data_IF_569709542107
#
_entry.id   IF_569709542107
#
_cell.length_a   1.000
_cell.length_b   1.000
_cell.length_c   1.000
_cell.angle_alpha   90.00
_cell.angle_beta   90.00
_cell.angle_gamma   90.00
#
_symmetry.space_group_name_H-M   'P 1'
#
loop_
_entity.id
_entity.type
_entity.pdbx_description
1 polymer ?
#
# COMPACT_ATOMS: atom_id res chain seq x y z
N UNK A 1 16.74 1.07 31.29
CA UNK A 1 17.11 -0.37 29.91
C UNK A 1 16.66 0.74 28.82
N UNK A 2 16.69 0.93 27.50
CA UNK A 2 16.33 0.69 26.26
C UNK A 2 14.95 1.59 26.14
N UNK A 3 15.29 3.32 25.76
CA UNK A 3 14.39 3.72 24.96
C UNK A 3 14.34 3.30 23.69
N UNK A 4 12.88 2.83 23.55
CA UNK A 4 12.85 2.43 21.87
C UNK A 4 12.99 3.54 21.25
N UNK A 5 14.01 3.95 20.13
CA UNK A 5 13.61 5.07 19.08
C UNK A 5 12.94 5.01 18.26
N UNK A 6 11.86 5.36 18.55
CA UNK A 6 10.69 5.31 17.34
C UNK A 6 11.30 6.10 16.22
N UNK A 7 11.94 5.21 15.17
CA UNK A 7 12.39 5.66 13.88
C UNK A 7 11.16 6.89 13.32
N UNK A 8 11.35 8.31 13.09
CA UNK A 8 10.62 9.21 12.87
C UNK A 8 9.57 8.81 11.39
N UNK A 9 8.62 8.36 11.43
CA UNK A 9 7.76 7.69 10.77
C UNK A 9 7.79 8.73 9.39
N UNK A 10 8.13 8.84 8.11
CA UNK A 10 7.69 9.46 7.65
C UNK A 10 6.24 9.81 7.16
N UNK A 11 5.39 10.74 7.20
CA UNK A 11 4.15 11.03 7.03
C UNK A 11 3.67 10.65 5.92
N UNK A 12 4.33 10.18 4.44
CA UNK A 12 3.73 9.69 3.18
C UNK A 12 4.08 8.30 3.64
N UNK A 13 4.41 7.28 4.40
CA UNK A 13 3.97 6.59 4.84
C UNK A 13 3.11 5.47 4.94
N UNK A 14 2.08 7.00 5.74
CA UNK A 14 0.93 6.20 6.21
C UNK A 14 -0.14 6.81 4.57
N UNK A 15 -0.16 7.05 4.27
CA UNK A 15 -0.83 7.30 2.12
C UNK A 15 -0.40 6.16 1.92
N UNK A 16 0.31 5.46 1.65
CA UNK A 16 0.67 4.16 0.85
C UNK A 16 0.18 2.98 1.09
N UNK A 17 -0.80 2.67 1.91
CA UNK A 17 -1.82 1.30 2.16
C UNK A 17 -2.98 1.75 1.61
N UNK A 18 -3.84 2.55 1.80
CA UNK A 18 -5.09 2.50 1.52
C UNK A 18 -6.22 2.58 2.47
N UNK A 19 -5.53 2.45 3.67
CA UNK A 19 -6.28 2.56 5.28
C UNK A 19 -6.04 3.47 6.15
N UNK A 20 -6.36 4.63 5.27
CA UNK A 20 -6.40 6.10 6.32
C UNK A 20 -7.33 6.31 6.91
N UNK A 21 -7.82 6.78 8.10
CA UNK A 21 -9.23 7.02 8.78
C UNK A 21 -9.63 7.87 8.36
N UNK A 22 -10.95 7.89 8.22
CA UNK A 22 -12.37 8.24 8.14
C UNK A 22 -11.99 9.72 7.50
N UNK A 23 -11.44 10.23 8.83
CA UNK A 23 -11.87 12.04 9.03
C UNK A 23 -10.35 12.77 8.29
N UNK A 24 -9.50 11.67 7.69
CA UNK A 24 -8.16 11.89 6.87
C UNK A 24 -7.85 11.63 5.78
N UNK A 25 -8.65 10.73 5.39
CA UNK A 25 -8.91 10.25 3.96
C UNK A 25 -9.57 11.82 3.10
N UNK A 26 -9.14 11.88 1.61
CA UNK A 26 -9.75 12.97 0.92
C UNK A 26 -9.78 14.29 1.32
N UNK A 27 -8.88 14.43 2.18
CA UNK A 27 -9.44 15.96 2.78
C UNK A 27 -8.47 16.88 2.03
N UNK A 28 -9.02 18.13 1.38
CA UNK A 28 -9.01 19.22 0.55
C UNK A 28 -8.89 18.62 -0.56
N UNK A 29 -9.20 17.95 -1.55
CA UNK A 29 -9.65 17.50 -2.73
C UNK A 29 -10.66 17.61 -3.70
N UNK A 30 -10.23 17.84 -4.87
CA UNK A 30 -11.28 18.61 -6.01
C UNK A 30 -12.65 17.76 -5.65
N UNK A 31 -13.56 18.95 -6.34
CA UNK A 31 -15.24 17.73 -6.65
C UNK A 31 -15.28 17.22 -7.25
N UNK A 32 -14.49 16.17 -8.01
CA UNK A 32 -14.70 15.29 -9.02
C UNK A 32 -14.86 13.71 -8.43
N UNK A 33 -15.21 12.93 -9.09
CA UNK A 33 -14.97 11.12 -8.40
C UNK A 33 -13.54 10.75 -8.73
N UNK A 34 -13.34 9.89 -7.58
CA UNK A 34 -14.34 9.03 -6.47
C UNK A 34 -14.20 10.23 -5.41
N UNK A 35 -13.60 11.21 -5.29
CA UNK A 35 -13.64 12.16 -4.03
C UNK A 35 -14.83 12.47 -3.26
N UNK A 36 -16.02 12.81 -4.54
CA UNK A 36 -17.39 13.25 -4.11
C UNK A 36 -18.22 12.00 -3.33
N UNK A 37 -17.30 10.73 -3.75
CA UNK A 37 -18.20 9.61 -3.10
C UNK A 37 -17.56 9.28 -1.83
N UNK A 38 -16.46 9.51 -1.58
CA UNK A 38 -15.83 8.80 -0.64
C UNK A 38 -16.83 10.32 1.03
N UNK A 39 -16.53 11.47 0.20
CA UNK A 39 -17.28 12.42 1.22
C UNK A 39 -18.36 12.30 1.59
N UNK A 40 -19.02 11.50 0.18
CA UNK A 40 -20.66 11.15 0.69
C UNK A 40 -20.81 9.72 2.10
N UNK A 41 -19.92 9.11 1.61
CA UNK A 41 -19.53 7.88 2.33
C UNK A 41 -19.81 8.38 3.96
N UNK A 42 -18.20 9.21 3.82
CA UNK A 42 -18.42 9.75 5.11
C UNK A 42 -19.00 10.03 6.20
N UNK A 43 -20.10 11.14 5.13
CA UNK A 43 -21.13 11.88 5.98
C UNK A 43 -22.01 10.64 6.48
N UNK A 44 -22.53 9.69 5.57
CA UNK A 44 -23.61 8.60 5.89
C UNK A 44 -22.55 7.93 7.49
N UNK A 45 -21.32 7.42 7.30
CA UNK A 45 -21.14 7.05 8.20
C UNK A 45 -20.68 7.74 9.69
N UNK A 46 -20.65 8.92 9.26
CA UNK A 46 -20.66 10.05 10.52
C UNK A 46 -22.29 9.81 11.51
N UNK A 47 -23.62 9.67 9.97
CA UNK A 47 -24.77 9.78 10.68
C UNK A 47 -24.88 8.17 11.04
N UNK A 48 -24.16 7.18 11.52
CA UNK A 48 -24.44 5.54 11.46
C UNK A 48 -25.44 5.14 10.36
N UNK A 49 -25.51 5.67 9.26
CA UNK A 49 -26.50 4.90 8.20
C UNK A 49 -25.23 4.49 7.40
N UNK A 50 -24.82 2.96 8.22
CA UNK A 50 -23.82 2.08 7.65
C UNK A 50 -24.49 1.33 6.44
N UNK A 51 -25.59 1.15 6.17
CA UNK A 51 -25.91 0.16 4.64
C UNK A 51 -26.15 1.33 4.01
N UNK A 52 -26.25 2.60 3.73
CA UNK A 52 -26.35 3.22 2.69
C UNK A 52 -24.51 4.08 2.73
N UNK A 53 -24.02 4.35 3.43
CA UNK A 53 -22.71 4.24 3.38
C UNK A 53 -21.73 3.60 2.73
N UNK A 54 -22.12 1.77 2.69
CA UNK A 54 -21.52 0.69 1.85
C UNK A 54 -22.31 0.56 0.88
N UNK A 55 -23.63 1.11 0.34
CA UNK A 55 -23.99 1.11 -0.80
C UNK A 55 -22.88 2.11 -1.55
N UNK A 56 -22.68 3.45 -1.16
CA UNK A 56 -21.74 4.24 -1.66
C UNK A 56 -20.39 3.70 -1.76
N UNK A 57 -19.94 2.77 -0.85
CA UNK A 57 -18.45 2.37 -1.20
C UNK A 57 -18.82 1.23 -2.00
N UNK A 58 -19.35 0.82 -2.47
CA UNK A 58 -19.68 -0.57 -3.43
C UNK A 58 -19.81 0.49 -4.75
N UNK A 59 -20.25 1.60 -5.06
CA UNK A 59 -19.90 1.98 -6.08
C UNK A 59 -18.78 2.39 -6.59
N UNK A 60 -17.68 3.46 -5.43
CA UNK A 60 -16.59 3.39 -5.73
C UNK A 60 -15.89 1.85 -6.45
N UNK A 61 -16.12 1.14 -5.88
CA UNK A 61 -15.13 -0.51 -6.12
C UNK A 61 -15.51 -1.04 -7.14
N UNK A 62 -16.87 -0.48 -8.26
CA UNK A 62 -17.38 -0.70 -9.04
C UNK A 62 -16.94 0.02 -10.42
N UNK A 63 -16.33 1.10 -9.73
CA UNK A 63 -15.90 2.37 -10.84
C UNK A 63 -14.63 1.91 -11.50
N UNK A 64 -14.53 2.27 -13.15
CA UNK A 64 -13.42 1.76 -13.51
C UNK A 64 -12.36 2.41 -13.32
N UNK A 65 -11.22 1.97 -13.51
CA UNK A 65 -9.62 2.62 -13.96
C UNK A 65 -9.66 3.55 -12.97
N UNK A 66 -9.84 3.18 -11.28
CA UNK A 66 -9.28 4.02 -10.27
C UNK A 66 -8.14 3.33 -9.53
N UNK A 67 -7.29 4.70 -9.06
CA UNK A 67 -5.94 4.23 -8.61
C UNK A 67 -6.35 3.02 -7.81
N UNK A 68 -5.32 2.23 -7.34
CA UNK A 68 -5.35 1.16 -6.35
C UNK A 68 -5.46 1.59 -5.05
N UNK A 69 -5.04 2.77 -4.73
CA UNK A 69 -5.11 3.12 -3.26
C UNK A 69 -6.58 3.51 -3.31
N UNK A 70 -7.23 4.01 -4.11
CA UNK A 70 -9.31 3.93 -4.03
C UNK A 70 -9.13 3.00 -3.41
N UNK A 71 -9.57 1.97 -4.47
CA UNK A 71 -10.01 0.40 -4.38
C UNK A 71 -9.32 0.11 -2.71
N UNK A 72 -8.03 0.17 -2.28
CA UNK A 72 -8.12 -0.18 -1.18
C UNK A 72 -8.64 0.38 -0.23
N UNK A 73 -8.77 1.44 -0.09
CA UNK A 73 -9.61 2.70 0.87
C UNK A 73 -10.62 2.39 1.27
N UNK A 74 -11.93 2.19 -0.26
CA UNK A 74 -12.91 1.85 0.00
C UNK A 74 -13.15 0.44 0.89
N UNK A 75 -12.50 -0.60 0.19
CA UNK A 75 -12.33 -1.96 0.84
C UNK A 75 -12.17 -1.81 2.36
N UNK A 76 -11.28 -0.80 2.72
CA UNK A 76 -11.31 -0.62 4.03
C UNK A 76 -12.27 -0.43 5.05
N UNK A 77 -12.80 0.82 4.92
CA UNK A 77 -14.20 1.43 5.17
C UNK A 77 -15.03 0.11 5.10
N UNK A 78 -15.54 -0.50 3.96
CA UNK A 78 -16.63 -1.25 4.18
C UNK A 78 -16.22 -2.71 4.94
N UNK A 79 -14.60 -2.61 5.19
CA UNK A 79 -14.44 -3.57 6.82
C UNK A 79 -14.74 -3.04 7.90
N UNK A 80 -14.71 -1.83 8.45
CA UNK A 80 -15.17 -0.96 9.73
C UNK A 80 -16.53 -1.12 9.51
N UNK A 81 -17.15 -1.18 8.41
CA UNK A 81 -18.69 -1.12 8.66
C UNK A 81 -19.27 -2.73 8.93
N UNK A 82 -18.54 -3.35 8.98
CA UNK A 82 -18.71 -5.07 9.20
C UNK A 82 -19.32 -5.55 7.77
N UNK A 83 -19.04 -5.09 6.39
CA UNK A 83 -19.46 -5.21 5.56
C UNK A 83 -17.99 -6.08 5.03
N UNK A 84 -18.47 -7.67 4.43
CA UNK A 84 -17.40 -8.32 3.03
C UNK A 84 -18.07 -8.62 2.02
N UNK A 85 -17.43 -8.44 1.35
CA UNK A 85 -17.48 -8.24 -0.20
C UNK A 85 -17.54 -9.72 -0.84
N UNK A 86 -18.44 -10.71 -1.54
CA UNK A 86 -18.63 -12.12 -1.76
C UNK A 86 -17.88 -11.73 -3.12
N UNK A 87 -16.32 -11.14 -3.18
CA UNK A 87 -15.43 -10.97 -4.12
C UNK A 87 -14.27 -11.93 -4.03
N UNK A 88 -13.63 -12.25 -4.78
CA UNK A 88 -12.19 -13.07 -5.30
C UNK A 88 -10.88 -11.93 -4.16
N UNK A 89 -9.83 -12.41 -3.41
CA UNK A 89 -9.26 -11.98 -2.68
C UNK A 89 -8.23 -11.37 -4.19
N UNK A 90 -8.46 -10.52 -4.30
CA UNK A 90 -7.26 -9.88 -4.82
C UNK A 90 -6.63 -8.90 -4.47
N UNK A 91 -4.93 -8.74 -5.10
CA UNK A 91 -3.83 -8.20 -4.82
C UNK A 91 -3.90 -6.34 -5.20
N UNK A 92 -3.94 -5.78 -4.84
CA UNK A 92 -3.81 -4.52 -5.26
C UNK A 92 -2.90 -3.31 -5.05
N UNK A 93 -1.87 -4.19 -4.46
CA UNK A 93 -0.55 -3.41 -4.08
C UNK A 93 0.27 -4.29 -3.08
N UNK A 94 1.71 -3.58 -3.68
CA UNK A 94 2.48 -4.20 -2.43
C UNK A 94 3.70 -3.38 -1.87
N UNK A 95 3.56 -2.75 -0.66
CA UNK A 95 4.70 -2.28 0.10
C UNK A 95 5.52 -2.29 1.08
N UNK A 96 6.73 -2.60 0.15
CA UNK A 96 8.33 -2.80 1.13
C UNK A 96 8.61 -1.94 2.14
N UNK A 97 9.20 -2.33 3.30
CA UNK A 97 9.00 -1.35 4.03
C UNK A 97 10.78 -1.80 4.59
N UNK A 98 11.85 -0.91 4.86
CA UNK A 98 13.38 -1.90 5.03
C UNK A 98 13.68 -0.70 5.79
N UNK A 99 13.35 -0.86 7.19
CA UNK A 99 14.33 -0.17 8.65
C UNK A 99 15.78 0.44 8.46
N UNK A 100 16.10 1.07 7.60
CA UNK A 100 17.30 1.40 8.08
C UNK A 100 18.05 1.98 9.38
N UNK A 101 19.28 2.24 9.55
CA UNK A 101 19.90 2.93 11.08
C UNK A 101 19.46 4.36 11.00
N UNK A 102 18.94 5.11 9.98
CA UNK A 102 19.31 6.56 10.05
C UNK A 102 17.36 6.77 9.13
N UNK A 103 16.82 5.84 9.01
CA UNK A 103 15.63 6.19 8.34
C UNK A 103 14.77 4.94 7.84
N UNK A 104 13.83 5.25 7.10
CA UNK A 104 12.49 3.86 6.35
C UNK A 104 12.69 4.46 4.96
N UNK A 105 13.41 3.35 4.28
CA UNK A 105 13.15 2.76 2.93
C UNK A 105 11.90 2.40 2.18
N UNK A 106 10.86 2.97 1.32
CA UNK A 106 9.57 2.60 1.48
C UNK A 106 9.65 2.34 -0.20
N UNK A 107 9.26 1.04 -0.71
CA UNK A 107 8.86 0.91 -2.10
C UNK A 107 7.37 0.51 -1.74
N UNK A 108 6.50 1.14 -2.52
CA UNK A 108 5.08 0.82 -3.47
C UNK A 108 4.90 0.48 -4.77
N UNK A 109 4.27 -0.85 -5.10
CA UNK A 109 3.95 -0.48 -6.55
C UNK A 109 2.35 -1.66 -6.60
N UNK A 110 1.94 -0.63 -7.48
CA UNK A 110 0.21 -1.16 -7.44
C UNK A 110 0.26 -1.33 -8.75
N UNK A 111 -0.98 -2.26 -8.62
CA UNK A 111 -2.26 -3.11 -9.97
C UNK A 111 -2.51 -2.30 -11.05
N UNK A 112 -2.57 -0.96 -10.83
CA UNK A 112 -2.71 0.45 -11.85
C UNK A 112 -1.27 0.91 -12.56
N UNK A 113 -0.43 -0.09 -12.24
CA UNK A 113 1.20 0.63 -12.86
C UNK A 113 1.85 1.60 -12.34
N UNK A 114 1.08 1.97 -11.23
CA UNK A 114 1.92 3.35 -10.40
C UNK A 114 2.62 2.39 -9.39
N UNK A 115 3.84 3.10 -9.07
CA UNK A 115 4.62 2.95 -8.41
C UNK A 115 5.20 4.28 -6.92
N UNK A 116 5.95 4.34 -5.94
CA UNK A 116 6.59 4.93 -5.20
C UNK A 116 7.71 4.24 -4.24
N UNK A 117 8.36 5.42 -4.55
CA UNK A 117 10.05 5.02 -3.85
C UNK A 117 10.32 6.26 -3.20
N UNK A 118 10.86 6.32 -1.58
CA UNK A 118 11.01 6.90 -0.94
C UNK A 118 12.12 6.14 -0.12
N UNK A 119 13.56 6.68 0.10
CA UNK A 119 14.91 6.85 0.36
C UNK A 119 15.00 7.18 2.14
N UNK A 120 15.66 6.78 3.21
CA UNK A 120 15.57 7.13 4.13
C UNK A 120 16.37 8.62 4.09
N UNK A 121 17.18 8.94 3.45
CA UNK A 121 17.67 9.96 3.03
C UNK A 121 16.77 10.98 2.99
N UNK A 122 15.80 11.03 2.70
CA UNK A 122 14.57 11.95 2.35
C UNK A 122 14.04 12.50 0.53
N UNK A 123 14.91 11.49 -0.09
CA UNK A 123 13.99 11.89 -1.69
C UNK A 123 13.38 11.03 -1.83
N UNK A 124 12.30 10.99 -2.83
CA UNK A 124 10.94 10.80 -3.56
C UNK A 124 10.89 10.50 -4.61
N UNK A 125 10.89 9.06 -5.50
CA UNK A 125 10.13 8.98 -6.34
C UNK A 125 8.83 8.50 -6.97
N UNK A 126 7.93 9.22 -7.67
CA UNK A 126 6.55 8.98 -7.94
C UNK A 126 6.41 8.86 -9.48
N UNK A 127 6.19 7.73 -9.76
CA UNK A 127 5.60 7.40 -11.03
C UNK A 127 4.22 6.85 -11.37
N UNK A 128 3.70 7.88 -11.64
CA UNK A 128 2.26 8.01 -12.04
C UNK A 128 1.82 7.46 -13.57
N UNK A 129 2.42 6.11 -14.11
CA UNK A 129 2.52 5.63 -15.03
C UNK A 129 2.44 6.33 -16.52
N UNK A 130 3.24 7.23 -16.52
CA UNK A 130 3.59 7.94 -18.00
C UNK A 130 3.61 7.30 -18.76
N UNK A 131 4.39 5.95 -19.08
CA UNK A 131 4.11 4.95 -19.96
C UNK A 131 4.04 3.46 -19.63
N UNK A 132 4.48 2.77 -20.39
CA UNK A 132 5.36 1.42 -19.82
C UNK A 132 6.21 1.32 -19.41
N UNK A 133 7.51 2.07 -19.59
CA UNK A 133 8.79 1.60 -19.21
C UNK A 133 9.67 0.60 -18.09
N UNK A 134 7.73 0.62 -17.30
CA UNK A 134 8.72 0.06 -16.01
C UNK A 134 7.24 -1.12 -15.45
N UNK A 135 6.37 -1.17 -16.33
CA UNK A 135 5.59 -2.01 -16.04
C UNK A 135 5.82 -3.60 -16.04
N UNK A 136 7.04 -3.77 -16.16
CA UNK A 136 7.41 -5.55 -16.24
C UNK A 136 8.30 -5.58 -14.97
N UNK A 137 8.51 -4.56 -14.24
CA UNK A 137 9.11 -4.73 -13.09
C UNK A 137 7.88 -4.46 -11.22
N UNK A 138 7.46 -3.46 -11.91
CA UNK A 138 5.78 -3.74 -11.26
C UNK A 138 5.28 -4.88 -11.26
N UNK A 139 5.09 -5.62 -12.53
CA UNK A 139 4.53 -7.15 -12.91
C UNK A 139 5.30 -7.90 -11.91
N UNK A 140 6.26 -7.84 -11.97
CA UNK A 140 6.89 -9.36 -11.23
C UNK A 140 7.06 -8.94 -9.29
N UNK A 141 6.82 -7.36 -9.12
CA UNK A 141 6.46 -7.02 -7.66
C UNK A 141 5.79 -7.94 -7.54
N UNK A 142 4.20 -7.23 -7.72
CA UNK A 142 2.70 -7.70 -8.00
C UNK A 142 2.83 -9.73 -7.65
N UNK A 143 3.22 -10.15 -8.95
CA UNK A 143 3.35 -11.26 -9.14
C UNK A 143 3.83 -12.50 -7.97
N UNK A 144 5.20 -12.19 -7.53
CA UNK A 144 5.57 -12.54 -6.23
C UNK A 144 4.96 -12.03 -4.98
N UNK A 145 4.18 -11.11 -5.10
CA UNK A 145 3.20 -10.65 -3.89
C UNK A 145 1.52 -11.63 -3.94
N UNK A 146 1.77 -11.82 -5.09
CA UNK A 146 0.56 -12.53 -5.11
C UNK A 146 0.86 -13.95 -4.86
N UNK A 147 2.18 -14.62 -4.91
CA UNK A 147 2.28 -16.01 -4.45
C UNK A 147 2.43 -16.09 -2.89
N UNK A 148 2.77 -14.95 -2.50
CA UNK A 148 2.91 -15.21 -0.98
C UNK A 148 1.47 -15.17 -0.50
N UNK A 149 0.88 -14.22 -1.07
CA UNK A 149 -0.87 -13.41 -1.10
C UNK A 149 -1.65 -15.08 -0.22
N UNK A 150 -1.39 -16.09 -1.52
CA UNK A 150 -1.62 -17.70 -1.56
C UNK A 150 -1.51 -18.41 -0.64
N UNK A 151 -0.37 -18.26 0.55
CA UNK A 151 0.43 -18.55 1.42
C UNK A 151 -0.39 -18.10 3.22
N UNK A 152 -0.39 -17.43 3.25
CA UNK A 152 -1.13 -16.10 4.51
C UNK A 152 -2.09 -16.24 3.96
N UNK A 153 -2.88 -16.02 5.52
CA UNK A 153 -4.48 -15.21 5.99
C UNK A 153 -4.01 -13.84 6.12
N UNK A 154 -5.19 -12.84 6.22
CA UNK A 154 -5.18 -11.24 6.29
C UNK A 154 -4.80 -10.93 8.12
N UNK A 155 -4.05 -9.70 7.93
CA UNK A 155 -3.98 -9.62 9.76
C UNK A 155 -5.36 -8.65 9.78
N UNK A 156 -5.40 -9.34 10.83
CA UNK A 156 -6.86 -8.73 12.01
C UNK A 156 -6.85 -7.63 12.45
N UNK A 157 -5.30 -7.63 13.00
CA UNK A 157 -5.11 -6.06 13.87
C UNK A 157 -5.03 -4.89 13.01
N UNK A 158 -4.66 -3.74 14.12
CA UNK A 158 -4.45 -2.56 13.29
C UNK A 158 -2.97 -2.56 12.53
N UNK A 159 -2.72 -1.91 11.60
CA UNK A 159 -1.44 -1.60 10.75
C UNK A 159 -0.46 -1.62 11.99
N UNK A 160 0.53 -2.52 12.00
CA UNK A 160 1.90 -1.78 12.44
C UNK A 160 2.68 -0.95 12.18
N UNK A 161 3.20 -0.47 13.40
CA UNK A 161 4.54 0.68 13.26
C UNK A 161 5.57 0.41 12.23
N UNK A 162 6.24 1.03 11.46
CA UNK A 162 7.16 0.56 10.66
C UNK A 162 8.57 -0.78 11.53
N UNK A 163 9.09 -1.01 11.18
CA UNK A 163 9.75 -2.34 11.32
C UNK A 163 10.91 -1.41 12.05
N UNK A 164 11.36 -2.34 13.38
CA UNK A 164 12.75 -2.05 13.62
C UNK A 164 13.88 -2.06 12.64
N UNK A 165 14.83 -1.46 13.17
CA UNK A 165 16.47 -1.46 12.16
C UNK A 165 16.67 -2.73 12.01
N UNK A 166 17.33 -2.89 10.85
CA UNK A 166 17.59 -4.23 10.17
C UNK A 166 16.65 -5.10 9.93
N UNK A 167 15.40 -4.73 9.77
CA UNK A 167 14.40 -5.94 9.78
C UNK A 167 13.56 -4.91 8.01
N UNK A 168 13.23 -6.31 7.36
CA UNK A 168 11.82 -5.67 6.59
C UNK A 168 11.15 -5.84 6.88
N UNK A 169 9.90 -5.59 6.23
CA UNK A 169 8.21 -5.88 6.26
C UNK A 169 8.07 -5.86 5.02
N UNK A 170 7.24 -6.91 4.01
CA UNK A 170 7.03 -6.86 2.93
C UNK A 170 5.13 -7.05 3.47
N UNK A 171 4.76 -6.05 2.97
CA UNK A 171 2.66 -5.54 3.29
C UNK A 171 2.15 -5.77 1.52
N UNK A 172 1.23 -7.03 1.66
CA UNK A 172 0.48 -6.93 -0.07
C UNK A 172 -1.03 -6.62 1.21
N UNK A 173 -1.74 -5.80 -0.03
CA UNK A 173 -2.48 -4.72 0.17
C UNK A 173 -3.80 -5.46 -0.82
N UNK A 174 -4.32 -6.15 0.00
CA UNK A 174 -5.48 -6.46 -0.83
C UNK A 174 -7.08 -6.47 -0.49
N UNK A 175 -8.20 -6.25 -1.66
CA UNK A 175 -9.24 -6.73 -0.90
C UNK A 175 -9.91 -6.99 0.67
N UNK A 176 -9.42 -8.02 0.75
CA UNK A 176 -9.90 -8.57 2.53
C UNK A 176 -8.72 -7.90 3.62
N UNK A 177 -7.92 -6.94 3.22
CA UNK A 177 -7.21 -6.48 4.33
C UNK A 177 -5.75 -6.73 3.70
N UNK A 178 -4.97 -6.28 5.44
CA UNK A 178 -3.50 -5.86 4.81
C UNK A 178 -2.68 -7.66 5.33
N UNK A 179 -2.13 -8.14 4.35
CA UNK A 179 -1.40 -9.58 5.06
C UNK A 179 0.29 -8.84 5.02
N UNK A 180 1.07 -9.42 5.81
CA UNK A 180 2.51 -8.89 5.73
C UNK A 180 3.11 -10.29 6.26
N UNK A 181 4.45 -10.07 5.92
CA UNK A 181 5.81 -10.86 6.84
C UNK A 181 6.95 -9.82 7.05
N UNK A 182 7.66 -9.65 8.30
CA UNK A 182 8.36 -9.28 8.86
C UNK A 182 9.51 -10.10 8.89
N UNK A 183 10.93 -10.12 8.96
CA UNK A 183 11.67 -10.71 9.68
C UNK A 183 13.29 -9.55 9.65
N UNK A 184 14.42 -10.17 10.02
CA UNK A 184 15.38 -9.84 10.18
C UNK A 184 15.55 -9.69 8.46
N UNK A 185 16.58 -8.82 7.72
CA UNK A 185 16.38 -8.76 6.47
C UNK A 185 17.41 -9.79 5.42
N UNK A 186 18.56 -9.72 6.80
CA UNK A 186 19.52 -11.50 6.16
C UNK A 186 18.39 -12.67 5.91
N UNK A 187 17.98 -12.52 7.16
CA UNK A 187 16.75 -13.79 7.06
C UNK A 187 15.76 -13.63 5.45
N UNK A 188 14.96 -12.44 5.80
CA UNK A 188 13.57 -12.40 4.62
C UNK A 188 14.47 -12.44 3.19
N UNK A 189 15.62 -12.34 2.92
CA UNK A 189 16.70 -12.53 1.67
C UNK A 189 16.84 -14.05 1.40
N UNK A 190 17.15 -14.70 2.28
CA UNK A 190 17.35 -15.93 2.29
C UNK A 190 16.48 -16.75 2.26
N UNK A 191 15.24 -16.50 2.70
CA UNK A 191 14.12 -17.26 2.16
C UNK A 191 13.49 -16.77 1.13
N UNK A 192 12.90 -18.32 0.11
CA UNK A 192 12.25 -18.51 -0.93
C UNK A 192 11.35 -17.90 -1.62
N UNK A 193 10.25 -17.40 -0.50
CA UNK A 193 9.49 -16.18 -0.81
C UNK A 193 10.06 -14.66 -0.68
N UNK A 194 10.22 -14.46 0.64
CA UNK A 194 10.84 -13.03 0.60
C UNK A 194 11.74 -12.68 -0.02
N UNK A 195 12.97 -13.90 -0.39
CA UNK A 195 13.81 -13.00 -1.09
C UNK A 195 13.60 -12.84 -2.44
N UNK A 196 12.73 -13.76 -2.94
CA UNK A 196 11.96 -13.72 -4.59
C UNK A 196 11.53 -11.99 -4.31
N UNK A 197 10.43 -11.57 -3.49
CA UNK A 197 9.64 -10.40 -3.38
C UNK A 197 10.59 -9.57 -3.39
N UNK A 198 11.71 -9.72 -2.33
CA UNK A 198 12.92 -8.61 -2.11
C UNK A 198 13.67 -8.43 -3.08
N UNK A 199 13.58 -9.46 -4.42
CA UNK A 199 14.93 -9.47 -5.36
C UNK A 199 14.12 -8.58 -6.59
N UNK A 200 12.74 -8.74 -6.13
CA UNK A 200 11.94 -7.77 -7.19
C UNK A 200 11.17 -6.51 -7.43
N UNK A 201 11.46 -6.36 -5.37
CA UNK A 201 11.30 -4.81 -5.54
C UNK A 201 12.87 -3.93 -5.63
N UNK A 202 14.07 -4.65 -4.88
CA UNK A 202 14.84 -3.92 -5.69
C UNK A 202 15.37 -3.74 -7.10
N UNK A 203 14.41 -4.37 -7.55
CA UNK A 203 14.84 -4.37 -9.66
C UNK A 203 13.74 -3.19 -9.39
N UNK A 204 12.80 -2.77 -9.20
CA UNK A 204 11.97 -1.85 -9.49
C UNK A 204 12.53 -0.46 -8.75
N UNK A 205 12.91 -0.52 -7.96
CA UNK A 205 13.44 0.21 -7.43
C UNK A 205 14.90 1.05 -7.75
N UNK A 206 16.26 0.47 -8.44
CA UNK A 206 16.27 0.70 -8.99
C UNK A 206 16.26 1.13 -10.34
N UNK A 207 15.41 0.39 -11.21
CA UNK A 207 14.35 0.76 -12.21
C UNK A 207 13.69 2.47 -12.33
N UNK A 208 13.37 2.58 -10.92
CA UNK A 208 12.73 3.81 -10.88
C UNK A 208 14.07 5.13 -10.41
N UNK A 209 15.14 4.60 -9.74
CA UNK A 209 15.86 5.50 -9.49
C UNK A 209 16.66 6.33 -10.96
N UNK A 210 17.02 4.72 -11.85
CA UNK A 210 17.68 5.22 -13.32
C UNK A 210 16.91 6.43 -14.52
N UNK A 211 15.27 6.03 -13.91
CA UNK A 211 13.85 6.88 -15.12
C UNK A 211 14.55 8.29 -14.70
N UNK A 212 15.38 8.43 -13.14
CA UNK A 212 15.07 10.09 -12.84
C UNK A 212 16.60 10.60 -13.26
N UNK A 213 17.59 9.57 -13.51
CA UNK A 213 19.14 9.88 -13.96
C UNK A 213 19.33 9.92 -15.75
N UNK A 214 18.02 9.65 -16.06
CA UNK A 214 18.05 9.97 -17.57
C UNK A 214 17.40 11.54 -18.22
N UNK A 215 16.91 11.76 -16.87
CA UNK A 215 16.07 13.15 -17.46
C UNK A 215 17.70 14.44 -16.73
N UNK A 216 18.76 14.23 -16.80
CA UNK A 216 19.13 15.25 -16.82
C UNK A 216 20.44 15.46 -18.38
#
# INVERSE_FOLDING_TARGET
>A
MNAHTQLSVNPIRETLFGDMPINSWGNNISANEPWTLFAKARTEMEKDNKQVAASILQQIIQMPALESRHYLQAHHFMHQLGYRMDQEKQLLGVVVEVAMPEGLDLLAAYSDYTARYYNYSGAGIVWESPNESINQEISQVLQAGQVIMHRIGPWEGERLGAPKTGYGRINLLTTEGLHFGEGPMNVLMNDTLGGSMLKAAIALMSRLIDMTEVKK
#
